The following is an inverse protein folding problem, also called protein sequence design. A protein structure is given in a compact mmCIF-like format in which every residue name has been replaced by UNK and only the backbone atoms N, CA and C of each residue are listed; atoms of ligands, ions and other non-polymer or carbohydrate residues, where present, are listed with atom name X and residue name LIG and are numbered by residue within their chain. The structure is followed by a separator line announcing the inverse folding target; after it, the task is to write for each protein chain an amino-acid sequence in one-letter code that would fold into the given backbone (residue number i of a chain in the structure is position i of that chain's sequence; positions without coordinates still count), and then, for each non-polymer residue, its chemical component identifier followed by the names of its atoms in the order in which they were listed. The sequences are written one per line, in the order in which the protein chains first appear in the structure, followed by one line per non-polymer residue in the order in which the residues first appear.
data_IF_489383196914
#
_entry.id   IF_489383196914
#
_cell.length_a   1.000
_cell.length_b   1.000
_cell.length_c   1.000
_cell.angle_alpha   90.00
_cell.angle_beta   90.00
_cell.angle_gamma   90.00
#
_symmetry.space_group_name_H-M   'P 1'
#
loop_
_entity.id
_entity.type
_entity.pdbx_description
1 polymer ?
#
# COMPACT_ATOMS: atom_id res chain seq x y z
N UNK A 1 -13.93 5.65 -44.84
CA UNK A 1 -14.71 5.96 -45.75
C UNK A 1 -15.80 6.24 -45.52
N UNK A 2 -16.77 6.84 -45.46
CA UNK A 2 -18.26 7.42 -45.23
C UNK A 2 -18.77 5.76 -45.15
N UNK A 3 -18.92 4.85 -45.77
CA UNK A 3 -19.76 3.76 -45.69
C UNK A 3 -19.56 3.40 -44.17
N UNK A 4 -17.94 2.83 -43.73
CA UNK A 4 -17.78 2.45 -42.32
C UNK A 4 -18.44 3.47 -41.36
N UNK A 5 -18.52 4.58 -41.39
CA UNK A 5 -19.02 5.50 -40.20
C UNK A 5 -20.78 5.14 -40.47
N UNK A 6 -21.40 5.09 -41.65
CA UNK A 6 -22.93 5.04 -41.33
C UNK A 6 -23.34 3.51 -40.91
N UNK A 7 -22.30 2.57 -41.82
CA UNK A 7 -22.27 1.63 -40.73
C UNK A 7 -22.73 1.15 -39.22
N UNK A 8 -21.39 1.67 -38.91
CA UNK A 8 -21.15 2.28 -37.18
C UNK A 8 -22.09 2.85 -36.54
N UNK A 9 -22.70 4.08 -37.18
CA UNK A 9 -23.99 4.75 -37.04
C UNK A 9 -25.28 4.20 -36.51
N UNK A 10 -25.61 2.99 -37.80
CA UNK A 10 -26.55 2.12 -37.99
C UNK A 10 -26.99 1.40 -37.08
N UNK A 11 -25.74 0.78 -36.72
CA UNK A 11 -25.80 -0.47 -35.78
C UNK A 11 -26.33 0.04 -33.97
N UNK A 12 -25.77 1.45 -33.52
CA UNK A 12 -26.06 2.58 -32.96
C UNK A 12 -27.43 3.11 -32.52
N UNK A 13 -28.18 2.96 -33.40
CA UNK A 13 -29.47 4.05 -33.61
C UNK A 13 -30.39 4.23 -32.15
N UNK A 14 -30.40 3.07 -31.54
CA UNK A 14 -30.45 3.13 -29.94
C UNK A 14 -29.99 3.80 -29.13
N UNK A 15 -28.70 4.32 -29.37
CA UNK A 15 -27.74 4.62 -28.26
C UNK A 15 -27.79 6.39 -28.69
N UNK A 16 -28.41 6.28 -30.04
CA UNK A 16 -28.40 7.83 -30.56
C UNK A 16 -29.92 8.77 -30.84
N UNK A 17 -30.84 7.91 -29.36
CA UNK A 17 -32.18 8.83 -28.64
C UNK A 17 -31.74 9.95 -28.42
N UNK A 18 -31.43 10.74 -28.76
CA UNK A 18 -30.58 12.06 -28.24
C UNK A 18 -32.05 13.00 -27.55
N UNK A 19 -33.11 12.90 -28.36
CA UNK A 19 -34.10 13.66 -27.78
C UNK A 19 -35.06 13.22 -26.58
N UNK A 20 -35.01 11.90 -26.32
CA UNK A 20 -35.10 11.20 -24.93
C UNK A 20 -34.73 11.40 -23.81
N UNK A 21 -32.97 11.33 -24.46
CA UNK A 21 -32.07 11.40 -23.18
C UNK A 21 -31.80 12.98 -22.70
N UNK A 22 -31.99 13.95 -23.50
CA UNK A 22 -32.45 15.35 -22.80
C UNK A 22 -33.55 15.83 -21.98
N UNK A 23 -34.63 15.17 -22.89
CA UNK A 23 -36.09 14.99 -21.74
C UNK A 23 -35.47 14.03 -20.75
N UNK A 24 -35.03 13.30 -20.49
CA UNK A 24 -34.99 12.69 -19.22
C UNK A 24 -33.70 13.04 -18.57
N UNK A 25 -32.77 14.29 -18.56
CA UNK A 25 -31.65 15.24 -18.14
C UNK A 25 -30.78 15.19 -18.03
N UNK A 26 -30.16 13.56 -19.31
CA UNK A 26 -29.09 13.23 -19.39
C UNK A 26 -28.38 13.96 -19.59
N UNK A 27 -26.51 14.17 -19.65
CA UNK A 27 -25.35 15.03 -19.99
C UNK A 27 -24.97 14.15 -21.79
N UNK A 28 -25.24 15.01 -22.26
CA UNK A 28 -25.57 14.97 -23.93
C UNK A 28 -23.76 15.30 -24.43
N UNK A 29 -22.98 14.35 -23.83
CA UNK A 29 -21.55 14.83 -23.91
C UNK A 29 -20.56 14.65 -23.32
N UNK A 30 -19.32 13.81 -24.29
CA UNK A 30 -18.27 13.21 -23.30
C UNK A 30 -17.58 14.01 -22.55
N UNK A 31 -18.05 15.53 -22.35
CA UNK A 31 -16.58 16.32 -21.89
C UNK A 31 -16.41 16.61 -20.39
N UNK A 32 -17.90 15.88 -19.62
CA UNK A 32 -17.57 15.56 -18.28
C UNK A 32 -16.64 14.16 -18.13
N UNK A 33 -17.01 13.21 -18.73
CA UNK A 33 -16.10 12.15 -19.12
C UNK A 33 -14.39 12.35 -19.47
N UNK A 34 -14.26 12.92 -20.32
CA UNK A 34 -13.09 13.50 -20.42
C UNK A 34 -12.29 14.31 -19.57
N UNK A 35 -13.11 15.10 -18.91
CA UNK A 35 -12.58 16.22 -17.69
C UNK A 35 -12.36 15.03 -16.62
N UNK A 36 -13.16 13.77 -16.80
CA UNK A 36 -12.82 13.08 -15.05
C UNK A 36 -11.67 11.97 -15.74
N UNK A 37 -11.53 11.81 -17.08
CA UNK A 37 -9.96 10.95 -17.76
C UNK A 37 -9.00 11.69 -16.98
N UNK A 38 -9.42 13.72 -17.83
CA UNK A 38 -7.81 14.26 -17.65
C UNK A 38 -7.48 14.28 -16.18
N UNK A 39 -8.55 14.12 -14.94
CA UNK A 39 -8.17 15.18 -13.56
C UNK A 39 -7.87 13.46 -12.90
N UNK A 40 -8.60 12.28 -13.37
CA UNK A 40 -8.40 10.92 -12.32
C UNK A 40 -7.34 10.19 -13.01
N UNK A 41 -7.11 9.92 -13.79
CA UNK A 41 -6.10 8.65 -14.37
C UNK A 41 -4.91 9.69 -14.96
N UNK A 42 -5.39 10.30 -16.01
CA UNK A 42 -4.06 10.91 -17.01
C UNK A 42 -2.80 11.74 -16.20
N UNK A 43 -3.56 12.92 -15.15
CA UNK A 43 -2.89 13.60 -13.69
C UNK A 43 -1.85 12.90 -13.36
N UNK A 44 -2.04 11.69 -12.90
CA UNK A 44 -1.30 10.33 -12.04
C UNK A 44 -0.64 9.48 -13.19
N UNK A 45 -1.30 9.10 -14.46
CA UNK A 45 -0.33 8.31 -15.05
C UNK A 45 0.36 8.43 -16.15
N UNK A 46 0.10 9.26 -16.77
CA UNK A 46 1.05 10.31 -17.66
C UNK A 46 2.64 10.85 -17.05
N UNK A 47 2.36 10.97 -16.26
CA UNK A 47 3.49 11.71 -15.66
C UNK A 47 4.82 11.12 -16.10
N UNK A 48 6.16 12.01 -16.14
CA UNK A 48 7.60 11.71 -16.75
C UNK A 48 7.82 10.73 -15.74
N UNK A 49 8.65 9.64 -16.54
CA UNK A 49 9.13 8.77 -14.99
C UNK A 49 8.30 8.43 -14.38
N UNK A 50 7.46 7.89 -14.93
CA UNK A 50 6.31 7.13 -14.31
C UNK A 50 6.17 5.50 -14.93
N UNK A 51 6.23 5.11 -14.21
CA UNK A 51 6.61 3.29 -14.41
C UNK A 51 5.11 2.47 -13.53
N UNK A 52 4.31 2.06 -14.30
CA UNK A 52 2.96 0.86 -13.50
C UNK A 52 3.04 0.03 -13.81
N UNK A 53 3.37 -0.96 -12.70
CA UNK A 53 2.31 -2.85 -13.27
C UNK A 53 1.04 -2.31 -13.47
N UNK A 54 0.29 -3.34 -14.38
CA UNK A 54 -1.23 -3.55 -14.76
C UNK A 54 -1.97 -3.38 -12.98
N UNK A 55 -1.10 -4.70 -12.32
CA UNK A 55 -1.95 -5.27 -11.10
C UNK A 55 -2.33 -3.92 -10.27
N UNK A 56 -1.49 -3.31 -10.48
CA UNK A 56 -1.43 -1.95 -9.61
C UNK A 56 -1.92 -0.66 -9.64
N UNK A 57 -2.61 -0.44 -11.16
CA UNK A 57 -3.26 0.34 -11.58
C UNK A 57 -4.40 0.61 -11.37
N UNK A 58 -5.43 -0.18 -11.15
CA UNK A 58 -6.51 0.22 -10.42
C UNK A 58 -7.01 0.48 -9.13
N UNK A 59 -6.21 0.29 -8.44
CA UNK A 59 -6.01 0.35 -6.90
C UNK A 59 -5.52 1.81 -6.89
N UNK A 60 -4.87 2.41 -7.69
CA UNK A 60 -4.23 3.26 -7.03
C UNK A 60 -5.30 4.68 -7.90
N UNK A 61 -6.02 4.27 -8.88
CA UNK A 61 -6.98 5.10 -9.67
C UNK A 61 -8.47 5.13 -8.50
N UNK A 62 -8.28 4.14 -7.94
CA UNK A 62 -9.32 3.91 -7.04
C UNK A 62 -9.45 4.86 -5.66
N UNK A 63 -8.10 4.84 -5.23
CA UNK A 63 -7.62 6.37 -4.33
C UNK A 63 -7.71 7.70 -4.77
N UNK A 64 -7.59 8.17 -6.01
CA UNK A 64 -7.78 9.49 -6.65
C UNK A 64 -9.33 9.35 -7.03
N UNK A 65 -9.88 8.51 -7.10
CA UNK A 65 -11.01 8.97 -7.31
C UNK A 65 -11.92 9.20 -6.07
N UNK A 66 -11.30 9.01 -4.88
CA UNK A 66 -11.84 9.02 -3.62
C UNK A 66 -11.79 10.26 -3.11
N UNK A 67 -10.41 10.64 -3.32
CA UNK A 67 -9.24 11.98 -2.97
C UNK A 67 -10.30 13.00 -4.40
N UNK A 68 -10.40 12.76 -5.46
CA UNK A 68 -11.41 13.44 -6.13
C UNK A 68 -12.56 14.08 -6.23
N UNK A 69 -13.35 13.15 -5.58
CA UNK A 69 -14.64 12.95 -4.84
C UNK A 69 -15.43 13.95 -3.89
N UNK A 70 -13.95 14.36 -2.77
CA UNK A 70 -14.01 14.94 -1.73
C UNK A 70 -14.41 13.70 -0.15
N UNK A 71 -14.24 12.15 -0.65
CA UNK A 71 -15.09 11.16 -0.15
C UNK A 71 -13.54 9.85 0.29
N UNK A 72 -12.60 11.09 1.05
CA UNK A 72 -11.17 10.80 1.30
C UNK A 72 -11.30 9.87 2.61
N UNK A 73 -11.81 10.32 3.76
CA UNK A 73 -12.06 9.90 4.92
C UNK A 73 -13.01 8.79 4.92
N UNK A 74 -14.18 8.89 4.65
CA UNK A 74 -15.30 7.67 4.28
C UNK A 74 -14.11 6.46 3.56
N UNK A 75 -13.34 6.75 2.66
CA UNK A 75 -13.04 5.50 2.18
C UNK A 75 -11.72 4.91 2.38
N UNK A 76 -11.04 5.90 3.45
CA UNK A 76 -9.74 5.47 4.22
C UNK A 76 -10.35 4.67 5.24
N UNK A 77 -11.30 5.22 5.94
CA UNK A 77 -12.34 4.14 7.27
C UNK A 77 -12.52 3.24 6.83
N UNK A 78 -13.08 2.91 5.71
CA UNK A 78 -13.78 1.48 4.96
C UNK A 78 -12.52 0.71 4.70
N UNK A 79 -11.04 1.06 4.09
CA UNK A 79 -10.11 0.64 3.78
C UNK A 79 -9.49 -0.30 4.80
N UNK A 80 -9.52 1.14 5.88
CA UNK A 80 -8.92 0.31 7.63
C UNK A 80 -9.46 -0.57 8.38
N UNK A 81 -10.72 -0.73 7.90
CA UNK A 81 -12.02 -1.63 8.73
C UNK A 81 -11.65 -3.24 7.57
N UNK A 82 -11.11 -3.17 7.01
CA UNK A 82 -10.88 -4.02 5.67
C UNK A 82 -9.75 -4.92 6.43
N UNK A 83 -8.55 -3.71 6.06
CA UNK A 83 -7.45 -4.38 6.51
C UNK A 83 -7.08 -4.70 8.55
N UNK A 84 -7.81 -4.81 9.02
CA UNK A 84 -8.04 -4.94 10.30
C UNK A 84 -8.48 -6.17 10.70
N UNK A 85 -9.37 -6.20 9.77
CA UNK A 85 -10.63 -7.82 9.73
C UNK A 85 -9.55 -8.64 9.19
N UNK A 86 -8.69 -8.23 7.82
CA UNK A 86 -7.97 -9.32 7.48
C UNK A 86 -6.99 -9.76 8.39
N UNK A 87 -6.30 -8.33 8.86
CA UNK A 87 -5.22 -9.29 10.03
C UNK A 87 -6.03 -10.16 11.32
N UNK A 88 -6.84 -9.65 11.79
CA UNK A 88 -7.34 -10.28 12.45
C UNK A 88 -7.71 -12.12 12.20
N UNK A 89 -8.32 -12.27 11.06
CA UNK A 89 -8.20 -13.46 10.28
C UNK A 89 -7.03 -14.61 10.47
N UNK A 90 -6.17 -13.67 10.03
CA UNK A 90 -4.30 -13.96 9.30
C UNK A 90 -4.16 -14.33 11.22
N UNK A 91 -4.08 -13.85 12.16
CA UNK A 91 -3.39 -14.32 13.53
C UNK A 91 -4.71 -15.32 14.06
N UNK A 92 -5.63 -15.43 13.98
CA UNK A 92 -6.47 -16.19 14.38
C UNK A 92 -5.91 -17.84 13.26
N UNK A 93 -5.89 -17.52 12.34
CA UNK A 93 -5.67 -18.58 11.11
C UNK A 93 -4.18 -19.46 11.71
N UNK A 94 -3.37 -18.72 11.94
CA UNK A 94 -1.84 -18.66 12.52
C UNK A 94 -1.94 -19.46 13.42
N UNK A 95 -2.31 -19.24 14.71
CA UNK A 95 -2.85 -19.44 16.09
C UNK A 95 -3.28 -20.96 16.09
N UNK A 96 -4.47 -21.44 15.07
CA UNK A 96 -5.03 -22.53 15.06
C UNK A 96 -4.02 -23.40 14.37
N UNK A 97 -3.37 -23.02 13.50
CA UNK A 97 -1.98 -23.27 12.84
C UNK A 97 -1.25 -23.92 13.67
N UNK A 98 -0.84 -23.37 14.93
CA UNK A 98 0.26 -23.44 15.63
C UNK A 98 -0.08 -24.62 16.27
N UNK A 99 -1.40 -24.38 17.18
CA UNK A 99 -1.98 -25.38 18.07
C UNK A 99 -2.42 -27.11 17.31
N UNK A 100 -2.56 -27.34 16.05
CA UNK A 100 -2.90 -28.28 15.24
C UNK A 100 -1.00 -28.94 15.17
N UNK A 101 -0.13 -28.62 15.09
CA UNK A 101 1.14 -28.80 14.85
C UNK A 101 1.75 -29.60 16.61
N UNK A 102 1.33 -28.50 17.15
CA UNK A 102 1.95 -29.29 18.69
C UNK A 102 1.18 -30.34 19.26
N UNK A 103 0.15 -30.10 18.66
CA UNK A 103 -1.36 -32.03 18.99
C UNK A 103 -0.84 -33.44 18.35
N UNK A 104 0.64 -32.81 17.44
CA UNK A 104 0.61 -34.12 16.24
C UNK A 104 1.82 -34.68 16.70
N UNK A 105 3.15 -33.85 17.51
CA UNK A 105 4.00 -34.82 17.90
C UNK A 105 3.71 -35.69 18.93
N UNK A 106 4.21 -37.43 18.56
CA UNK A 106 3.68 -38.41 19.39
C UNK A 106 5.12 -38.46 20.23
N UNK A 107 4.07 -38.25 21.71
CA UNK A 107 4.91 -37.88 23.04
C UNK A 107 5.55 -39.33 23.45
N UNK A 108 6.81 -39.25 22.77
CA UNK A 108 8.15 -40.05 23.12
C UNK A 108 7.88 -40.39 24.72
N UNK A 109 7.90 -41.28 25.48
CA UNK A 109 8.23 -41.33 27.11
C UNK A 109 8.58 -40.39 27.45
N UNK A 110 7.91 -39.33 28.65
CA UNK A 110 9.04 -39.02 28.94
C UNK A 110 10.18 -39.91 30.44
N UNK A 111 11.18 -39.79 30.13
CA UNK A 111 11.81 -39.92 31.12
C UNK A 111 12.52 -38.75 32.15
N UNK A 112 11.93 -38.86 33.35
CA UNK A 112 12.13 -37.77 34.47
C UNK A 112 13.28 -37.02 34.41
N UNK A 113 13.56 -36.25 35.18
CA UNK A 113 14.51 -35.19 35.37
C UNK A 113 15.44 -35.98 36.39
N UNK A 114 16.19 -36.22 36.12
CA UNK A 114 17.59 -36.99 37.18
C UNK A 114 17.94 -35.56 37.83
N UNK A 115 17.69 -35.34 38.92
CA UNK A 115 18.21 -34.08 39.69
C UNK A 115 19.55 -34.71 40.14
N UNK A 116 20.61 -34.03 39.12
CA UNK A 116 22.16 -34.21 39.65
C UNK A 116 22.23 -33.09 40.87
N UNK A 117 22.37 -33.61 42.02
CA UNK A 117 22.75 -32.85 43.02
C UNK A 117 24.31 -32.11 43.32
N UNK A 118 24.78 -30.97 43.67
CA UNK A 118 26.05 -30.25 43.77
C UNK A 118 26.77 -31.41 44.97
N UNK A 119 28.32 -31.17 44.81
CA UNK A 119 29.53 -31.63 45.71
C UNK A 119 31.01 -31.29 45.38
N UNK A 120 31.08 -30.45 45.53
CA UNK A 120 32.42 -29.90 46.26
C UNK A 120 33.87 -29.81 45.23
N UNK A 121 34.38 -28.36 44.39
CA UNK A 121 35.46 -27.88 44.56
C UNK A 121 37.02 -28.44 44.82
N UNK A 122 38.05 -28.16 44.41
CA UNK A 122 38.66 -27.20 43.75
C UNK A 122 39.92 -27.22 43.12
N UNK A 123 40.57 -26.29 42.00
CA UNK A 123 41.52 -25.98 41.55
C UNK A 123 41.62 -25.51 40.68
N UNK A 124 42.36 -23.50 40.32
CA UNK A 124 43.05 -23.42 39.66
C UNK A 124 44.65 -23.26 40.25
N UNK A 125 45.69 -23.37 39.14
CA UNK A 125 45.93 -22.32 38.50
C UNK A 125 46.62 -22.28 37.22
N UNK A 126 47.77 -21.58 36.55
CA UNK A 126 47.73 -20.36 36.43
C UNK A 126 47.71 -19.77 34.54
N UNK A 127 47.78 -18.40 34.57
CA UNK A 127 48.40 -17.35 33.40
C UNK A 127 48.41 -18.22 31.57
N UNK A 128 47.85 -16.83 30.94
CA UNK A 128 48.47 -16.02 30.15
C UNK A 128 48.08 -15.38 28.84
N UNK A 129 48.50 -13.55 28.69
CA UNK A 129 47.99 -12.73 28.02
C UNK A 129 46.67 -13.25 26.61
N UNK A 130 46.06 -11.90 26.36
CA UNK A 130 46.36 -10.92 25.78
C UNK A 130 45.23 -9.71 25.71
N UNK A 131 45.11 -8.15 25.71
CA UNK A 131 44.02 -7.31 25.52
C UNK A 131 44.10 -6.69 24.23
N UNK A 132 42.86 -7.01 23.44
CA UNK A 132 42.79 -6.61 21.82
C UNK A 132 41.33 -6.07 21.11
N UNK A 133 40.89 -5.01 22.44
CA UNK A 133 40.33 -3.74 20.97
C UNK A 133 38.57 -4.14 20.90
N UNK A 134 37.68 -3.38 21.82
CA UNK A 134 36.60 -3.63 21.58
C UNK A 134 37.12 -2.19 20.12
N UNK A 135 36.15 -2.45 18.70
CA UNK A 135 36.21 -1.65 17.92
C UNK A 135 34.99 -1.11 17.71
N UNK A 136 34.49 0.15 18.29
CA UNK A 136 33.84 1.01 17.31
C UNK A 136 33.32 1.18 15.89
N UNK A 137 32.21 1.26 15.49
CA UNK A 137 31.74 1.40 14.11
C UNK A 137 32.34 2.91 13.94
N UNK A 138 33.13 3.76 12.79
CA UNK A 138 33.67 4.95 12.75
C UNK A 138 32.65 6.24 12.77
N UNK A 139 32.96 6.86 13.36
CA UNK A 139 32.74 8.44 13.43
C UNK A 139 33.33 9.18 12.15
N UNK A 140 32.30 9.93 11.45
CA UNK A 140 32.58 9.91 9.98
C UNK A 140 32.57 11.75 10.16
N UNK A 141 33.13 12.28 10.68
CA UNK A 141 32.78 13.80 10.65
C UNK A 141 33.19 14.24 9.34
N UNK A 142 31.96 14.49 8.68
CA UNK A 142 32.23 15.75 7.60
C UNK A 142 30.86 16.57 7.51
N UNK A 143 30.61 18.02 8.02
CA UNK A 143 30.38 18.63 7.58
C UNK A 143 29.13 18.64 6.53
N UNK A 144 28.03 18.92 7.34
CA UNK A 144 26.67 19.66 6.55
C UNK A 144 25.22 19.32 6.69
N UNK A 145 24.59 19.45 7.76
CA UNK A 145 23.13 19.73 8.05
C UNK A 145 22.20 18.25 7.22
N UNK A 146 21.63 17.42 8.42
CA UNK A 146 20.79 16.45 8.30
C UNK A 146 19.84 17.36 7.39
N UNK A 147 19.44 17.13 6.17
CA UNK A 147 18.09 18.15 6.07
C UNK A 147 17.66 16.45 5.79
N UNK A 148 15.93 16.43 6.35
CA UNK A 148 15.79 15.37 5.66
C UNK A 148 14.86 15.51 4.58
N UNK A 149 15.29 14.27 3.94
CA UNK A 149 14.91 13.54 2.56
C UNK A 149 13.50 14.04 1.60
N UNK A 150 12.97 15.66 2.11
CA UNK A 150 12.06 15.80 1.69
C UNK A 150 12.42 16.42 0.40
N UNK A 151 11.34 16.50 -0.74
CA UNK A 151 11.82 17.14 -2.03
C UNK A 151 11.37 18.80 -1.98
N UNK A 152 12.39 19.64 -2.68
CA UNK A 152 12.29 20.50 -2.76
C UNK A 152 10.95 21.06 -2.54
N UNK A 153 10.88 22.24 -2.08
CA UNK A 153 9.23 22.62 -1.84
C UNK A 153 9.09 23.69 -3.20
N UNK A 154 9.86 23.51 -4.06
CA UNK A 154 8.85 23.66 -5.52
C UNK A 154 8.71 22.42 -6.32
N UNK A 155 8.94 20.93 -5.39
CA UNK A 155 9.02 19.75 -5.95
C UNK A 155 7.21 19.62 -6.41
N UNK A 156 7.05 19.30 -7.74
CA UNK A 156 5.58 19.35 -8.63
C UNK A 156 4.41 17.86 -7.19
N UNK A 157 5.20 17.30 -6.72
CA UNK A 157 4.26 16.27 -5.68
C UNK A 157 4.16 17.24 -4.23
N UNK A 158 4.57 18.18 -4.27
CA UNK A 158 4.25 19.12 -3.04
C UNK A 158 2.62 20.36 -3.12
N UNK A 159 2.64 20.50 -4.75
CA UNK A 159 1.48 20.88 -5.01
C UNK A 159 -0.04 19.95 -4.66
N UNK A 160 -1.00 20.44 -3.80
CA UNK A 160 -1.58 20.00 -3.41
C UNK A 160 -2.61 19.95 -4.62
N UNK A 161 -3.07 18.53 -5.30
CA UNK A 161 -3.33 17.95 -5.68
C UNK A 161 -5.07 17.90 -6.15
N UNK A 162 -5.43 18.15 -4.53
CA UNK A 162 -6.55 18.67 -4.42
C UNK A 162 -6.56 20.30 -4.19
N UNK A 163 -7.58 20.80 -5.24
CA UNK A 163 -7.98 22.00 -4.91
C UNK A 163 -8.92 22.08 -3.48
N UNK A 164 -8.97 22.24 -2.48
CA UNK A 164 -9.73 22.39 -1.37
C UNK A 164 -10.49 23.51 -1.95
N UNK A 165 -11.94 23.21 -2.40
CA UNK A 165 -12.74 24.15 -2.41
C UNK A 165 -13.11 24.88 -1.33
N UNK A 166 -12.80 25.81 -0.72
CA UNK A 166 -13.41 26.81 0.50
C UNK A 166 -14.62 26.54 0.55
N UNK A 167 -14.95 25.89 1.16
CA UNK A 167 -16.71 26.26 1.55
C UNK A 167 -17.26 27.51 1.51
N UNK A 168 -18.05 27.78 0.65
CA UNK A 168 -18.50 29.22 0.88
C UNK A 168 -19.76 29.02 1.72
#
# INVERSE_FOLDING_TARGET
TITKKLAYLRARQAMLAYATFQAQGYPIGSGSVESANKLVVQSRMKGAGMRWEPAHVNAILALRNLACNDRWDQGWQAIRKQWQHEAQVQRTQRAARSSLQSAGEPSSPAVPPIQTQASDQPEMPPVNMVPATQQTPPVVEGTGGSQPTRPATTHPWRRPFLRQRVAS
#
